data_IF_483739942572
#
_entry.id   IF_483739942572
#
_cell.length_a   1.000
_cell.length_b   1.000
_cell.length_c   1.000
_cell.angle_alpha   90.00
_cell.angle_beta   90.00
_cell.angle_gamma   90.00
#
_symmetry.space_group_name_H-M   'P 1'
#
loop_
_entity.id
_entity.type
_entity.pdbx_description
1 polymer ?
#
# COMPACT_ATOMS: atom_id res chain seq x y z
N UNK A 1 -20.99 8.48 9.86
CA UNK A 1 -20.04 9.64 9.63
C UNK A 1 -19.31 10.08 11.19
N UNK A 2 -19.93 9.85 12.10
CA UNK A 2 -19.27 10.30 13.28
C UNK A 2 -17.59 9.07 13.96
N UNK A 3 -18.00 7.98 13.42
CA UNK A 3 -16.98 6.95 13.75
C UNK A 3 -15.64 7.08 12.45
N UNK A 4 -15.67 7.89 11.08
CA UNK A 4 -14.95 7.76 10.49
C UNK A 4 -13.93 9.20 11.10
N UNK A 5 -14.89 10.55 11.66
CA UNK A 5 -14.33 11.66 11.51
C UNK A 5 -13.34 11.48 13.14
N UNK A 6 -13.99 10.59 13.89
CA UNK A 6 -12.66 10.47 14.95
C UNK A 6 -11.62 9.41 14.50
N UNK A 7 -11.55 8.92 13.39
CA UNK A 7 -10.46 7.70 12.74
C UNK A 7 -9.38 8.59 12.19
N UNK A 8 -10.09 9.62 11.24
CA UNK A 8 -9.58 10.56 10.77
C UNK A 8 -8.62 11.71 11.87
N UNK A 9 -9.19 12.07 12.96
CA UNK A 9 -8.66 13.10 13.86
C UNK A 9 -7.62 12.31 14.91
N UNK A 10 -7.78 11.03 15.15
CA UNK A 10 -6.82 9.83 15.81
C UNK A 10 -5.56 10.04 14.91
N UNK A 11 -5.59 9.84 13.93
CA UNK A 11 -4.76 9.06 13.00
C UNK A 11 -4.09 10.81 12.52
N UNK A 12 -4.53 11.92 12.46
CA UNK A 12 -3.64 13.28 12.53
C UNK A 12 -3.01 13.93 13.77
N UNK A 13 -3.35 13.49 14.74
CA UNK A 13 -2.59 14.00 16.43
C UNK A 13 -0.84 12.88 16.50
N UNK A 14 -1.18 11.79 15.81
CA UNK A 14 0.15 10.97 15.36
C UNK A 14 1.18 11.29 14.41
N UNK A 15 0.66 12.05 13.63
CA UNK A 15 1.49 12.33 12.52
C UNK A 15 2.76 13.58 12.73
N UNK A 16 2.41 14.18 14.34
CA UNK A 16 3.42 15.61 14.36
C UNK A 16 4.95 14.82 14.58
N UNK A 17 5.91 14.79 13.42
CA UNK A 17 7.33 14.78 13.87
C UNK A 17 7.76 12.97 13.23
N UNK A 18 7.78 12.58 12.49
CA UNK A 18 7.92 11.13 12.05
C UNK A 18 7.95 11.21 10.32
N UNK A 19 9.71 11.10 10.37
CA UNK A 19 9.83 10.50 8.96
C UNK A 19 9.73 9.68 8.41
N UNK A 20 8.88 9.80 7.08
CA UNK A 20 8.77 8.49 6.07
C UNK A 20 7.22 7.97 6.41
N UNK A 21 6.22 8.80 6.66
CA UNK A 21 4.82 8.61 6.80
C UNK A 21 4.36 9.23 5.61
N UNK A 22 3.39 8.66 5.46
CA UNK A 22 2.55 9.45 3.79
C UNK A 22 0.80 9.00 4.29
N UNK A 23 0.23 10.15 3.71
CA UNK A 23 -1.36 9.81 3.65
C UNK A 23 -1.86 10.19 2.38
N UNK A 24 -2.51 9.38 1.38
CA UNK A 24 -3.02 9.81 0.10
C UNK A 24 -4.81 9.44 0.42
N UNK A 25 -5.38 10.61 -0.37
CA UNK A 25 -7.00 10.09 -0.61
C UNK A 25 -7.01 10.32 -2.16
N UNK A 26 -8.01 9.68 -2.63
CA UNK A 26 -7.98 9.59 -3.64
C UNK A 26 -10.06 9.22 -4.10
N UNK A 27 -10.27 10.06 -4.76
CA UNK A 27 -11.95 9.93 -4.94
C UNK A 27 -12.06 9.73 -6.62
N UNK A 28 -12.58 8.18 -6.90
CA UNK A 28 -12.70 7.40 -7.78
C UNK A 28 -14.63 7.65 -8.16
N UNK A 29 -14.49 7.52 -9.55
CA UNK A 29 -15.96 7.10 -9.72
C UNK A 29 -17.16 6.39 -8.88
N UNK A 30 -16.46 5.20 -8.46
CA UNK A 30 -17.31 4.15 -7.44
C UNK A 30 -17.08 4.66 -6.02
N UNK A 31 -15.72 4.87 -5.53
CA UNK A 31 -15.58 5.00 -4.02
C UNK A 31 -14.44 6.03 -3.81
N UNK A 32 -14.21 6.02 -2.86
CA UNK A 32 -13.48 7.12 -2.10
C UNK A 32 -12.18 6.03 -1.20
N UNK A 33 -10.45 6.47 -1.57
CA UNK A 33 -9.92 5.24 -0.93
C UNK A 33 -9.12 6.42 -0.11
N UNK A 34 -8.68 5.70 1.05
CA UNK A 34 -7.99 6.25 1.74
C UNK A 34 -6.73 5.37 1.86
N UNK A 35 -5.19 5.86 1.91
CA UNK A 35 -4.36 5.09 2.47
C UNK A 35 -3.27 5.94 3.48
N UNK A 36 -2.82 5.39 4.49
CA UNK A 36 -2.08 5.73 5.29
C UNK A 36 -0.14 4.57 5.05
N UNK A 37 0.57 5.22 5.33
CA UNK A 37 1.36 4.49 5.28
C UNK A 37 2.70 5.01 6.64
N UNK A 38 3.73 4.04 7.05
CA UNK A 38 4.23 4.80 8.19
C UNK A 38 5.59 3.17 8.06
N UNK A 39 7.00 3.83 7.63
CA UNK A 39 8.07 3.19 7.51
C UNK A 39 8.80 4.14 8.83
N UNK A 40 9.63 2.93 9.59
CA UNK A 40 10.60 3.16 10.65
C UNK A 40 11.73 1.75 10.47
N UNK A 41 12.98 2.48 10.35
CA UNK A 41 14.09 1.73 10.82
C UNK A 41 14.01 1.41 11.90
N UNK A 42 14.65 0.17 12.94
CA UNK A 42 15.15 -0.37 13.81
C UNK A 42 16.02 0.01 14.40
N UNK A 43 17.00 -0.41 13.07
CA UNK A 43 18.65 -0.26 13.71
C UNK A 43 19.75 1.11 13.28
N UNK A 44 20.69 1.02 13.08
CA UNK A 44 21.56 2.40 12.32
C UNK A 44 21.96 1.72 11.32
N UNK A 45 22.06 0.38 11.04
CA UNK A 45 22.48 -0.37 9.87
C UNK A 45 21.29 -0.17 8.82
N UNK A 46 20.29 -0.28 9.28
CA UNK A 46 18.90 0.37 8.10
C UNK A 46 18.48 -1.26 7.81
N UNK A 47 19.02 -2.37 8.10
CA UNK A 47 18.43 -3.98 8.22
C UNK A 47 17.47 -3.93 8.50
N UNK A 48 16.95 -3.78 9.81
CA UNK A 48 15.91 -4.04 10.27
C UNK A 48 14.28 -2.62 9.96
N UNK A 49 13.46 -2.98 9.93
CA UNK A 49 12.37 -1.81 9.31
C UNK A 49 11.05 -2.34 9.79
N UNK A 50 9.93 -1.54 10.40
CA UNK A 50 8.75 -1.93 10.59
C UNK A 50 8.19 -0.98 9.34
N UNK A 51 6.65 -1.36 8.77
CA UNK A 51 6.60 -0.94 7.62
C UNK A 51 4.76 -1.31 8.35
N UNK A 52 4.19 -0.25 8.46
CA UNK A 52 2.42 -0.17 8.95
C UNK A 52 1.65 0.80 7.56
N UNK A 53 0.47 -0.43 7.09
CA UNK A 53 -0.31 0.62 6.48
C UNK A 53 -1.36 0.21 6.85
N UNK A 54 -2.64 1.30 6.89
CA UNK A 54 -4.03 1.43 6.77
C UNK A 54 -4.60 1.56 5.84
N UNK A 55 -5.16 1.08 5.41
CA UNK A 55 -6.97 1.79 3.98
C UNK A 55 -8.02 1.60 4.87
N UNK A 56 -9.01 2.48 3.64
CA UNK A 56 -10.06 2.81 4.03
C UNK A 56 -10.72 2.85 2.19
N UNK A 57 -11.67 1.85 1.83
CA UNK A 57 -12.06 2.15 1.29
C UNK A 57 -13.64 2.25 1.45
N UNK A 58 -14.46 3.24 0.66
CA UNK A 58 -15.72 3.60 1.04
C UNK A 58 -16.58 3.84 -0.55
N UNK A 59 -17.54 2.66 -0.75
CA UNK A 59 -18.34 3.27 -1.66
C UNK A 59 -19.14 4.06 -1.78
N UNK A 60 -20.23 4.68 -2.60
CA UNK A 60 -21.01 5.41 -2.08
C UNK A 60 -22.46 5.17 -1.94
N UNK A 61 -22.43 4.03 -1.72
CA UNK A 61 -24.07 3.27 -0.85
C UNK A 61 -23.40 3.14 0.40
N UNK A 62 -22.12 3.19 0.95
CA UNK A 62 -21.94 3.70 2.31
C UNK A 62 -21.51 2.50 2.83
N UNK A 63 -20.97 1.15 2.28
CA UNK A 63 -20.29 -0.05 2.82
C UNK A 63 -18.98 0.33 2.51
N UNK A 64 -18.38 0.16 3.74
CA UNK A 64 -16.96 0.42 4.14
C UNK A 64 -16.02 -0.38 4.29
N UNK A 65 -14.73 -0.67 3.56
CA UNK A 65 -13.29 -2.08 3.44
C UNK A 65 -12.53 -1.40 4.72
N UNK A 66 -11.80 -1.63 5.03
CA UNK A 66 -10.77 -1.49 6.11
C UNK A 66 -9.81 -2.73 5.72
N UNK A 67 -8.70 -2.32 6.18
CA UNK A 67 -7.11 -3.16 5.77
C UNK A 67 -6.06 -2.43 6.70
N UNK A 68 -5.68 -3.07 7.85
CA UNK A 68 -4.45 -2.74 8.29
C UNK A 68 -3.56 -4.30 8.40
N UNK A 69 -2.11 -3.57 7.80
CA UNK A 69 -0.86 -4.62 7.81
C UNK A 69 0.30 -3.97 8.71
N UNK A 70 0.77 -4.90 9.12
CA UNK A 70 1.82 -4.68 10.09
C UNK A 70 3.17 -5.40 9.49
N UNK A 71 4.24 -4.97 9.04
CA UNK A 71 4.86 -5.77 8.51
C UNK A 71 6.44 -5.82 8.90
N UNK A 72 7.03 -6.50 9.84
CA UNK A 72 8.81 -6.82 10.34
C UNK A 72 9.56 -6.99 8.96
N UNK A 73 10.41 -5.99 8.68
CA UNK A 73 11.47 -6.73 7.71
C UNK A 73 12.93 -6.81 8.00
N UNK A 74 13.74 -7.52 7.50
CA UNK A 74 15.13 -7.87 7.86
C UNK A 74 15.28 -7.61 6.32
N UNK A 75 16.57 -6.76 6.11
CA UNK A 75 17.20 -6.45 4.55
C UNK A 75 18.26 -6.93 4.62
N UNK A 76 19.06 -7.49 3.84
CA UNK A 76 20.16 -7.88 3.41
C UNK A 76 21.28 -6.54 2.55
N UNK A 77 22.07 -6.08 2.51
CA UNK A 77 22.80 -4.83 1.39
C UNK A 77 22.70 -4.95 0.24
N UNK A 78 22.26 -6.67 -0.24
CA UNK A 78 22.04 -6.66 -1.67
C UNK A 78 20.27 -6.06 -1.83
N UNK A 79 19.56 -6.18 -0.51
CA UNK A 79 18.01 -5.80 -1.13
C UNK A 79 17.30 -6.82 -0.98
N UNK A 80 17.60 -7.92 -1.07
CA UNK A 80 17.16 -9.65 -0.82
C UNK A 80 17.07 -9.51 0.87
N UNK A 81 15.06 -9.51 1.71
CA UNK A 81 15.64 -10.26 3.14
C UNK A 81 14.04 -10.90 3.06
N UNK A 82 13.76 -11.00 4.80
CA UNK A 82 12.69 -11.96 4.82
C UNK A 82 12.01 -10.83 5.67
N UNK A 83 10.63 -10.91 5.54
CA UNK A 83 9.38 -10.39 6.22
C UNK A 83 8.14 -11.20 7.10
N UNK A 84 8.28 -10.81 8.28
CA UNK A 84 6.83 -11.49 8.79
C UNK A 84 5.63 -10.29 8.53
N UNK A 85 4.51 -10.51 8.57
CA UNK A 85 3.58 -9.37 8.03
C UNK A 85 2.30 -10.23 9.35
N UNK A 86 1.93 -9.30 10.14
CA UNK A 86 0.30 -9.58 9.89
C UNK A 86 -0.74 -8.52 9.60
N UNK A 87 -2.21 -8.97 9.44
CA UNK A 87 -2.72 -8.05 8.74
C UNK A 87 -3.89 -8.63 9.36
N UNK A 88 -5.03 -7.79 8.70
CA UNK A 88 -6.63 -7.34 9.47
C UNK A 88 -7.30 -6.55 8.61
N UNK A 89 -8.37 -7.32 7.93
CA UNK A 89 -9.12 -6.51 6.97
C UNK A 89 -10.83 -6.75 7.64
N UNK A 90 -11.93 -5.95 6.91
CA UNK A 90 -13.26 -6.35 7.45
C UNK A 90 -13.95 -7.47 7.32
N UNK A 91 -12.79 -8.64 6.83
CA UNK A 91 -12.90 -9.47 6.49
C UNK A 91 -12.28 -10.99 7.11
N UNK A 92 -11.34 -10.45 7.36
CA UNK A 92 -10.61 -11.64 7.71
C UNK A 92 -9.01 -11.00 8.72
N UNK A 93 -8.42 -11.51 9.50
CA UNK A 93 -7.39 -11.64 9.89
C UNK A 93 -6.51 -12.37 9.74
N UNK A 94 -4.53 -12.84 9.48
CA UNK A 94 -4.25 -13.59 9.61
C UNK A 94 -2.84 -13.08 9.65
N UNK A 95 -1.62 -13.99 9.14
CA UNK A 95 -0.58 -13.70 8.90
C UNK A 95 0.24 -14.13 8.16
N UNK A 96 1.68 -13.54 7.64
CA UNK A 96 2.64 -14.28 6.82
C UNK A 96 3.92 -14.26 6.41
N UNK A 97 4.66 -15.19 6.29
CA UNK A 97 6.26 -14.71 5.81
C UNK A 97 6.48 -15.17 4.79
N UNK A 98 7.54 -14.47 4.55
CA UNK A 98 7.62 -13.83 3.07
C UNK A 98 9.32 -13.79 2.81
N UNK A 99 9.53 -14.09 1.63
CA UNK A 99 11.01 -13.27 1.24
C UNK A 99 10.31 -11.67 -0.10
N UNK A 100 11.22 -10.96 0.31
CA UNK A 100 11.62 -9.36 -0.42
C UNK A 100 12.30 -9.10 -0.94
N UNK A 101 12.28 -8.18 -1.88
CA UNK A 101 13.39 -7.30 -2.77
C UNK A 101 13.01 -5.96 -2.35
N UNK A 102 13.91 -5.24 -1.83
CA UNK A 102 13.86 -3.75 -1.66
C UNK A 102 14.84 -3.05 -2.13
N UNK A 103 14.99 -2.27 -3.02
CA UNK A 103 15.88 -1.09 -3.51
C UNK A 103 14.95 0.18 -4.04
N UNK A 104 15.87 1.06 -3.43
CA UNK A 104 15.74 2.66 -3.42
C UNK A 104 16.62 3.68 -3.95
N UNK A 105 16.31 4.28 -4.51
CA UNK A 105 17.05 5.39 -4.66
C UNK A 105 16.72 7.20 -5.02
N UNK A 106 17.47 8.18 -5.61
CA UNK A 106 16.59 9.46 -5.72
C UNK A 106 15.21 9.39 -6.66
N UNK A 107 15.14 8.26 -7.25
CA UNK A 107 13.95 8.53 -8.27
C UNK A 107 13.33 7.06 -8.44
N UNK A 108 13.40 5.99 -8.08
CA UNK A 108 13.44 4.91 -7.91
C UNK A 108 13.19 4.17 -7.10
N UNK A 109 12.04 3.48 -6.80
CA UNK A 109 12.24 2.79 -5.29
C UNK A 109 11.01 1.61 -6.32
N UNK A 110 11.83 0.53 -5.40
CA UNK A 110 11.17 -1.35 -5.99
C UNK A 110 11.28 -1.84 -4.30
N UNK A 111 9.88 -2.33 -4.41
CA UNK A 111 10.01 -3.18 -3.21
C UNK A 111 8.93 -4.30 -3.75
N UNK A 112 9.59 -5.46 -3.59
CA UNK A 112 8.32 -7.10 -3.73
C UNK A 112 8.68 -8.09 -3.00
N UNK A 113 7.61 -8.34 -2.84
CA UNK A 113 7.00 -9.54 -1.23
C UNK A 113 6.07 -11.06 -2.34
N UNK A 114 7.24 -11.93 -1.81
CA UNK A 114 6.67 -13.42 -2.17
C UNK A 114 6.06 -13.77 -0.56
N UNK A 115 4.54 -13.77 -0.54
CA UNK A 115 4.75 -14.35 1.09
C UNK A 115 3.38 -15.85 0.91
N UNK A 116 3.75 -16.56 2.00
CA UNK A 116 2.69 -17.65 2.62
C UNK A 116 1.88 -17.19 3.70
N UNK A 117 0.87 -17.92 3.73
CA UNK A 117 0.01 -17.86 5.00
C UNK A 117 0.31 -18.83 5.97
N UNK A 118 0.71 -18.41 6.89
CA UNK A 118 0.88 -18.73 8.57
C UNK A 118 -0.32 -19.55 9.13
N UNK A 119 -1.44 -19.95 8.35
CA UNK A 119 -2.55 -21.17 8.23
C UNK A 119 -2.53 -22.49 8.01
N UNK A 120 -4.17 -23.34 8.36
CA UNK A 120 -3.88 -24.41 8.18
C UNK A 120 -4.08 -24.60 6.60
N UNK A 121 -4.53 -23.66 5.73
CA UNK A 121 -5.12 -23.97 4.61
C UNK A 121 -3.76 -22.79 3.47
N UNK A 122 -3.26 -23.65 2.63
CA UNK A 122 -1.89 -22.77 2.00
C UNK A 122 -2.90 -21.89 1.51
N UNK A 123 -1.94 -20.53 0.93
CA UNK A 123 -2.21 -19.54 0.96
C UNK A 123 -0.69 -18.77 0.75
N UNK A 124 -0.97 -18.35 -0.65
CA UNK A 124 0.53 -17.43 -0.61
C UNK A 124 0.55 -16.01 -1.75
N UNK A 125 0.93 -14.97 -1.61
CA UNK A 125 0.54 -14.08 -2.35
C UNK A 125 1.70 -13.50 -2.44
N UNK A 126 1.84 -12.62 -3.63
CA UNK A 126 2.48 -11.50 -4.46
C UNK A 126 2.40 -10.13 -3.70
N UNK A 127 3.04 -9.12 -3.68
CA UNK A 127 3.08 -7.73 -3.52
C UNK A 127 4.36 -7.18 -4.09
N UNK A 128 3.84 -5.95 -4.95
CA UNK A 128 4.91 -5.08 -5.16
C UNK A 128 4.40 -3.47 -4.96
N UNK A 129 5.48 -2.83 -4.83
CA UNK A 129 5.28 -1.40 -5.06
C UNK A 129 6.79 -0.89 -6.06
N UNK A 130 6.29 -0.20 -7.48
CA UNK A 130 7.05 0.54 -7.79
C UNK A 130 6.43 1.79 -7.62
N UNK A 131 7.39 3.38 -7.54
CA UNK A 131 7.23 4.67 -7.42
C UNK A 131 8.44 4.80 -8.37
N UNK A 132 8.25 5.63 -9.51
CA UNK A 132 9.10 6.28 -10.61
C UNK A 132 9.16 7.86 -10.30
N UNK A 133 9.70 8.66 -9.56
CA UNK A 133 9.79 10.22 -9.49
C UNK A 133 10.69 10.62 -9.98
N UNK A 134 11.25 10.75 -11.12
CA UNK A 134 12.19 11.81 -11.86
C UNK A 134 12.02 13.29 -11.84
N UNK A 135 12.94 14.05 -11.51
CA UNK A 135 12.92 16.12 -11.88
C UNK A 135 12.59 16.13 -13.03
N UNK A 136 11.44 16.76 -13.33
CA UNK A 136 11.26 17.80 -14.36
C UNK A 136 11.75 18.84 -14.07
N UNK A 137 11.76 19.60 -13.22
CA UNK A 137 12.54 21.06 -13.01
C UNK A 137 13.08 21.38 -11.66
N UNK A 138 13.22 22.31 -10.89
CA UNK A 138 14.20 22.48 -9.69
C UNK A 138 13.18 22.46 -8.47
N UNK A 139 11.64 22.49 -9.18
CA UNK A 139 10.27 22.18 -8.32
C UNK A 139 9.34 21.57 -8.31
N UNK A 140 9.43 20.91 -9.51
CA UNK A 140 8.48 19.74 -10.20
C UNK A 140 9.03 18.31 -10.51
N UNK A 141 8.64 17.62 -9.91
CA UNK A 141 9.00 15.95 -10.29
C UNK A 141 7.65 15.36 -11.11
N UNK A 142 8.04 14.39 -11.99
CA UNK A 142 6.64 13.56 -12.28
C UNK A 142 6.50 12.38 -11.16
N UNK A 143 5.51 11.70 -11.15
CA UNK A 143 5.16 10.88 -10.04
C UNK A 143 4.20 9.89 -10.61
N UNK A 144 5.18 8.69 -10.86
CA UNK A 144 4.18 7.63 -11.28
C UNK A 144 4.45 6.38 -10.35
N UNK A 145 3.40 6.22 -9.76
CA UNK A 145 3.10 4.68 -8.64
C UNK A 145 2.95 3.63 -9.47
N UNK A 146 2.84 1.93 -9.12
CA UNK A 146 2.27 1.20 -9.41
C UNK A 146 2.09 0.27 -8.38
N UNK A 147 1.45 -0.36 -8.09
CA UNK A 147 1.11 -1.63 -7.02
C UNK A 147 0.73 -2.71 -7.45
N UNK A 148 0.64 -3.50 -7.27
CA UNK A 148 0.54 -5.04 -7.37
C UNK A 148 0.12 -5.85 -5.93
N UNK A 149 -1.15 -6.16 -6.29
CA UNK A 149 -1.17 -7.40 -5.25
C UNK A 149 -2.07 -8.70 -5.84
N UNK A 150 -1.58 -9.60 -5.42
CA UNK A 150 -2.46 -10.71 -6.02
C UNK A 150 -2.21 -12.38 -4.88
N UNK A 151 -3.33 -12.95 -4.77
CA UNK A 151 -3.14 -13.74 -3.68
C UNK A 151 -3.72 -15.19 -4.49
N UNK A 152 -3.02 -16.21 -4.04
CA UNK A 152 -3.69 -17.78 -4.57
C UNK A 152 -4.02 -18.30 -3.64
N UNK A 153 -5.07 -19.49 -3.46
CA UNK A 153 -5.31 -20.56 -2.37
C UNK A 153 -5.32 -21.70 -3.17
N UNK A 154 -5.72 -22.85 -2.59
CA UNK A 154 -5.79 -23.79 -3.11
C UNK A 154 -6.00 -24.43 -4.53
N UNK A 155 -7.51 -23.19 -4.61
CA UNK A 155 -8.28 -23.77 -6.05
C UNK A 155 -7.36 -23.25 -7.37
N UNK A 156 -6.37 -22.07 -6.94
CA UNK A 156 -5.84 -21.24 -7.63
C UNK A 156 -5.99 -19.93 -7.23
N UNK A 157 -6.04 -18.82 -8.43
CA UNK A 157 -6.46 -17.18 -7.83
C UNK A 157 -7.54 -16.81 -7.32
N UNK A 158 -7.51 -16.16 -6.78
CA UNK A 158 -8.41 -15.49 -5.15
C UNK A 158 -8.52 -14.10 -4.59
N UNK A 159 -7.72 -13.47 -5.10
CA UNK A 159 -8.33 -12.12 -5.35
C UNK A 159 -6.81 -11.11 -6.06
N UNK A 160 -6.79 -10.06 -6.61
CA UNK A 160 -6.33 -9.15 -7.31
C UNK A 160 -6.40 -8.00 -6.89
N UNK A 161 -5.61 -6.77 -6.66
CA UNK A 161 -5.32 -5.46 -6.97
C UNK A 161 -4.58 -4.51 -7.42
N UNK A 162 -4.68 -3.63 -8.30
CA UNK A 162 -3.53 -3.21 -8.88
C UNK A 162 -4.12 -2.05 -9.25
N UNK A 163 -2.74 -0.87 -8.71
CA UNK A 163 -3.27 0.76 -8.16
C UNK A 163 -2.25 1.38 -9.02
N UNK A 164 -2.61 1.98 -9.69
CA UNK A 164 -1.89 3.12 -10.74
C UNK A 164 -1.93 4.31 -10.06
N UNK A 165 -1.05 5.47 -10.20
CA UNK A 165 -1.03 6.87 -10.05
C UNK A 165 -0.11 7.37 -11.19
N UNK A 166 -0.77 8.67 -11.62
CA UNK A 166 0.21 8.77 -12.46
C UNK A 166 -0.24 11.00 -11.95
N UNK A 167 1.07 11.59 -11.97
CA UNK A 167 0.97 12.83 -11.58
C UNK A 167 2.15 13.46 -11.00
N UNK A 168 1.82 14.69 -10.66
CA UNK A 168 2.56 16.16 -10.30
C UNK A 168 3.54 15.37 -9.15
N UNK A 169 4.89 16.01 -8.61
CA UNK A 169 4.96 15.86 -7.27
C UNK A 169 6.18 17.57 -6.54
N UNK A 170 5.57 17.88 -5.71
CA UNK A 170 6.36 19.21 -5.32
C UNK A 170 5.91 19.54 -3.98
N UNK A 171 6.89 19.57 -3.32
CA UNK A 171 7.25 20.22 -1.53
C UNK A 171 6.56 19.06 -1.17
N UNK A 172 6.63 17.87 -1.18
CA UNK A 172 6.28 16.71 -0.58
C UNK A 172 4.85 16.08 -0.79
N UNK A 173 4.11 16.90 -1.82
CA UNK A 173 2.63 16.71 -2.09
C UNK A 173 2.56 15.79 -3.64
N UNK A 174 2.05 15.02 -3.47
CA UNK A 174 1.81 14.00 -5.08
C UNK A 174 0.10 14.15 -5.42
N UNK A 175 -0.35 14.49 -6.56
CA UNK A 175 -1.48 14.45 -7.11
C UNK A 175 -1.68 14.51 -8.22
N UNK A 176 -2.73 13.96 -8.53
CA UNK A 176 -3.03 13.65 -10.22
C UNK A 176 -3.98 12.53 -10.54
N UNK A 177 -3.96 11.67 -11.02
CA UNK A 177 -4.67 10.62 -11.99
C UNK A 177 -4.17 9.11 -11.41
N UNK A 178 -5.36 8.77 -10.78
CA UNK A 178 -5.45 7.91 -10.03
C UNK A 178 -6.38 6.19 -10.50
N UNK A 179 -5.90 4.88 -10.74
CA UNK A 179 -6.80 4.11 -10.87
C UNK A 179 -6.53 2.67 -10.00
N UNK A 180 -7.91 2.74 -9.87
CA UNK A 180 -7.48 1.04 -9.09
C UNK A 180 -8.33 0.25 -9.48
N UNK A 181 -7.93 -0.99 -9.77
CA UNK A 181 -8.24 -2.21 -10.40
C UNK A 181 -8.26 -3.26 -8.95
N UNK A 182 -9.59 -4.55 -9.39
CA UNK A 182 -9.53 -5.62 -8.73
C UNK A 182 -10.46 -6.43 -9.07
N UNK A 183 -9.90 -7.65 -9.30
CA UNK A 183 -10.12 -8.82 -9.79
C UNK A 183 -10.45 -9.87 -8.50
N UNK A 184 -11.39 -10.94 -8.43
CA UNK A 184 -11.77 -11.76 -7.19
C UNK A 184 -12.19 -12.91 -7.88
N UNK A 185 -12.07 -13.90 -7.60
CA UNK A 185 -12.78 -15.63 -8.02
C UNK A 185 -11.44 -16.37 -8.87
N UNK A 186 -11.85 -17.32 -9.39
CA UNK A 186 -10.89 -18.06 -9.86
C UNK A 186 -10.12 -17.51 -11.39
N UNK A 187 -11.45 -17.31 -11.82
CA UNK A 187 -11.44 -16.47 -13.17
C UNK A 187 -11.53 -15.30 -13.40
N UNK A 188 -11.56 -13.84 -12.38
CA UNK A 188 -11.91 -13.09 -12.28
C UNK A 188 -13.28 -12.88 -12.73
N UNK A 189 -13.99 -13.67 -11.83
CA UNK A 189 -15.46 -13.71 -12.44
C UNK A 189 -16.41 -12.51 -11.66
N UNK A 190 -15.52 -11.33 -10.75
CA UNK A 190 -15.97 -10.52 -10.04
C UNK A 190 -14.51 -9.21 -10.57
N UNK A 191 -15.06 -8.45 -11.39
CA UNK A 191 -13.94 -7.24 -11.66
C UNK A 191 -14.37 -5.94 -11.27
N UNK A 192 -13.56 -4.89 -10.97
CA UNK A 192 -14.33 -3.77 -10.35
C UNK A 192 -12.92 -2.38 -10.76
N UNK A 193 -13.39 -1.30 -11.03
CA UNK A 193 -12.35 -0.42 -11.77
C UNK A 193 -13.03 0.96 -10.96
N UNK A 194 -12.04 1.48 -10.79
CA UNK A 194 -12.46 2.60 -10.21
C UNK A 194 -11.35 3.75 -10.56
N UNK A 195 -11.39 4.28 -11.52
CA UNK A 195 -10.52 5.55 -12.22
C UNK A 195 -11.00 6.90 -11.08
N UNK A 196 -10.23 7.93 -10.91
CA UNK A 196 -9.98 9.14 -10.50
C UNK A 196 -9.11 9.98 -10.14
N UNK A 197 -9.39 11.40 -9.40
CA UNK A 197 -7.72 11.70 -8.82
C UNK A 197 -7.59 11.21 -7.37
N UNK A 198 -6.40 12.18 -7.23
CA UNK A 198 -5.50 11.48 -5.70
C UNK A 198 -4.82 12.85 -5.52
N UNK A 199 -4.82 12.87 -4.14
CA UNK A 199 -4.08 13.77 -3.04
C UNK A 199 -2.78 12.71 -2.21
N UNK A 200 -1.08 13.27 -2.15
CA UNK A 200 -1.04 12.56 -1.52
C UNK A 200 0.26 13.46 -0.55
N UNK A 201 0.44 13.26 0.55
CA UNK A 201 1.37 13.87 1.80
C UNK A 201 2.23 13.11 1.55
N UNK A 202 3.46 13.13 1.48
CA UNK A 202 4.68 12.44 2.33
C UNK A 202 4.82 13.22 3.40
N UNK A 203 5.62 12.98 4.50
CA UNK A 203 6.25 14.00 5.56
C UNK A 203 7.63 13.45 5.93
#
# INVERSE_FOLDING_TARGET
>A
MKSLLLILTFSFFLISGMKGQSLELMSGTERIFADAQWLRTLDEDKKWSLFSRTRATVDYEENTNLFTGGYLNYTTPSGIGGTILGRISSQSAGSDAGVHFFKANAEVMLFALASVELSKELSYSWFSILRFIPSLSDRWKLFTGLELFTNFGEEGHVASVQRLRLGLSREGYQFGFGLNLSGIGKNYEETDTNPGIFIRKQF
#
